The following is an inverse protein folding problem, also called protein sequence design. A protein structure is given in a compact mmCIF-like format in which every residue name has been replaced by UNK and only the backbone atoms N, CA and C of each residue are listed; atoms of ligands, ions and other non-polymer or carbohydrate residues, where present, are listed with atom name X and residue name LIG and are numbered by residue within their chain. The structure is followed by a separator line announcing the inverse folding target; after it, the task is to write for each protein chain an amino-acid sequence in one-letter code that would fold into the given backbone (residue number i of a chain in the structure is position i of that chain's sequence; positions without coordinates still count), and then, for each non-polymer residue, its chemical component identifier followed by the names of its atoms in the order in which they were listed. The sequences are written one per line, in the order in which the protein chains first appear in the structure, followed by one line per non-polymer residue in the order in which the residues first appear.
data_IF_673446556098
#
_entry.id   IF_673446556098
#
_cell.length_a   1.000
_cell.length_b   1.000
_cell.length_c   1.000
_cell.angle_alpha   90.00
_cell.angle_beta   90.00
_cell.angle_gamma   90.00
#
_symmetry.space_group_name_H-M   'P 1'
#
loop_
_entity.id
_entity.type
_entity.pdbx_description
1 polymer ?
#
# COMPACT_ATOMS: atom_id res chain seq x y z
N UNK A 1 -7.50 -2.98 18.30
CA UNK A 1 -7.82 -3.91 17.36
C UNK A 1 -6.77 -5.15 16.78
N UNK A 2 -7.29 -5.80 16.57
CA UNK A 2 -6.39 -6.73 15.86
C UNK A 2 -6.57 -7.07 14.72
N UNK A 3 -5.11 -7.57 14.04
CA UNK A 3 -4.69 -7.08 12.67
C UNK A 3 -3.90 -8.28 11.93
N UNK A 4 -4.44 -8.81 10.82
CA UNK A 4 -3.83 -10.17 10.17
C UNK A 4 -3.18 -9.68 8.66
N UNK A 5 -2.72 -10.89 8.00
CA UNK A 5 -2.93 -10.87 6.16
C UNK A 5 -4.10 -11.05 5.94
N UNK A 6 -5.52 -11.33 6.27
CA UNK A 6 -6.44 -11.75 6.18
C UNK A 6 -7.47 -10.49 5.93
N UNK A 7 -7.70 -9.91 5.69
CA UNK A 7 -8.56 -8.30 5.52
C UNK A 7 -9.89 -9.08 6.43
N UNK A 8 -10.72 -9.88 6.42
CA UNK A 8 -12.20 -10.82 6.70
C UNK A 8 -11.43 -11.16 8.44
N UNK A 9 -10.52 -11.12 9.07
CA UNK A 9 -9.88 -11.19 10.33
C UNK A 9 -9.29 -9.78 10.51
N UNK A 10 -9.46 -8.43 10.37
CA UNK A 10 -9.35 -7.78 10.72
C UNK A 10 -10.22 -6.95 11.50
N UNK A 11 -10.26 -6.76 12.79
CA UNK A 11 -11.19 -5.52 13.26
C UNK A 11 -10.92 -4.55 14.52
N UNK A 12 -11.60 -3.45 14.57
CA UNK A 12 -11.36 -2.37 15.93
C UNK A 12 -12.77 -2.55 16.47
N UNK A 13 -12.36 -2.21 17.65
CA UNK A 13 -13.45 -1.55 18.93
C UNK A 13 -12.68 -0.35 19.13
N UNK A 14 -13.78 0.80 19.90
CA UNK A 14 -13.71 1.46 20.60
C UNK A 14 -14.03 1.45 21.53
N UNK A 15 -13.58 1.87 22.62
CA UNK A 15 -13.71 1.04 24.03
C UNK A 15 -12.83 1.97 25.57
N UNK A 16 -12.89 1.68 26.41
CA UNK A 16 -11.81 2.18 28.10
C UNK A 16 -10.49 1.56 28.49
N UNK A 17 -9.98 1.88 28.82
CA UNK A 17 -9.17 1.22 29.82
C UNK A 17 -8.47 2.22 30.51
N UNK A 18 -8.14 1.24 31.77
CA UNK A 18 -7.55 1.53 32.93
C UNK A 18 -6.24 1.44 33.57
N UNK A 19 -5.63 2.77 33.89
CA UNK A 19 -4.20 2.41 34.13
C UNK A 19 -4.56 2.34 36.14
N UNK A 20 -4.10 1.23 36.63
CA UNK A 20 -4.50 0.90 38.18
C UNK A 20 -3.12 1.05 38.81
N UNK A 21 -2.98 1.65 39.66
CA UNK A 21 -1.60 1.76 40.49
C UNK A 21 -2.22 0.25 41.84
N UNK A 22 -2.15 -0.79 41.53
CA UNK A 22 -2.11 -1.97 42.15
C UNK A 22 -1.09 -1.95 43.32
N UNK A 23 -0.25 -1.17 43.52
CA UNK A 23 0.63 -0.71 44.68
C UNK A 23 0.00 0.31 46.25
N UNK A 24 -0.66 1.18 45.66
CA UNK A 24 -1.13 2.00 46.14
C UNK A 24 -1.69 1.59 47.81
N UNK A 25 -2.40 0.49 48.02
CA UNK A 25 -2.83 -0.07 49.01
C UNK A 25 -2.56 -1.27 49.17
N UNK A 26 -1.74 -1.99 48.54
CA UNK A 26 -1.39 -3.07 48.62
C UNK A 26 0.02 -3.15 48.58
N UNK A 27 1.00 -3.60 49.94
CA UNK A 27 2.32 -3.63 49.83
C UNK A 27 2.97 -4.77 49.06
N UNK A 28 2.49 -5.87 49.25
CA UNK A 28 3.17 -6.81 48.64
C UNK A 28 2.54 -6.95 46.78
N UNK A 29 2.29 -6.21 46.23
CA UNK A 29 2.45 -5.67 44.81
C UNK A 29 3.55 -4.80 44.40
N UNK A 30 3.94 -4.98 43.16
CA UNK A 30 4.91 -3.92 43.14
C UNK A 30 4.79 -3.45 41.54
N UNK A 31 3.61 -4.01 40.96
CA UNK A 31 3.18 -4.02 39.47
C UNK A 31 2.10 -2.73 39.01
N UNK A 32 2.04 -1.83 37.99
CA UNK A 32 1.37 -1.80 37.20
C UNK A 32 0.04 -2.55 36.58
N UNK A 33 -1.32 -2.24 36.62
CA UNK A 33 -1.74 -3.17 35.59
C UNK A 33 -2.75 -1.61 34.14
N UNK A 34 -2.75 -2.27 33.41
CA UNK A 34 -3.49 -1.99 32.19
C UNK A 34 -4.74 -3.02 31.96
N UNK A 35 -5.89 -2.51 32.75
CA UNK A 35 -7.40 -3.19 32.16
C UNK A 35 -7.95 -2.64 31.30
N UNK A 36 -8.49 -3.30 30.78
CA UNK A 36 -9.11 -3.10 29.23
C UNK A 36 -10.75 -3.40 29.84
N UNK A 37 -11.79 -3.11 28.82
CA UNK A 37 -13.05 -3.46 29.54
C UNK A 37 -13.84 -4.41 28.63
N UNK A 38 -15.30 -4.84 28.40
CA UNK A 38 -15.67 -5.92 28.22
C UNK A 38 -15.66 -5.74 26.65
N UNK A 39 -15.95 -4.49 25.72
CA UNK A 39 -15.79 -4.14 24.17
C UNK A 39 -14.56 -4.81 23.82
N UNK A 40 -13.77 -4.97 24.85
CA UNK A 40 -12.58 -5.81 23.64
C UNK A 40 -12.17 -7.40 23.77
N UNK A 41 -13.24 -7.99 24.55
CA UNK A 41 -13.41 -9.50 24.45
C UNK A 41 -12.91 -10.28 23.02
N UNK A 42 -13.82 -9.65 22.44
CA UNK A 42 -13.35 -10.40 21.12
C UNK A 42 -12.06 -10.62 20.79
N UNK A 43 -11.31 -9.11 20.60
CA UNK A 43 -10.32 -8.78 20.28
C UNK A 43 -9.18 -9.93 21.12
N UNK A 44 -9.11 -9.89 22.63
CA UNK A 44 -8.30 -10.63 23.15
C UNK A 44 -8.79 -12.31 22.96
N UNK A 45 -9.89 -12.47 22.39
CA UNK A 45 -10.62 -13.52 22.16
C UNK A 45 -9.84 -14.51 20.70
N UNK A 46 -9.36 -13.44 19.56
CA UNK A 46 -8.60 -13.74 19.00
C UNK A 46 -7.32 -13.40 19.01
N UNK A 47 -7.01 -12.96 19.86
CA UNK A 47 -5.24 -12.77 20.34
C UNK A 47 -4.79 -14.13 20.99
N UNK A 48 -3.63 -14.64 20.69
CA UNK A 48 -2.95 -15.52 20.79
C UNK A 48 -1.29 -15.83 21.29
N UNK A 49 -0.72 -16.68 21.89
CA UNK A 49 1.04 -16.53 22.30
C UNK A 49 1.42 -16.59 20.90
N UNK A 50 2.48 -15.58 21.31
CA UNK A 50 3.17 -14.82 19.55
C UNK A 50 2.57 -13.60 19.22
N UNK A 51 1.47 -13.48 18.95
CA UNK A 51 1.31 -12.32 18.51
C UNK A 51 1.90 -10.99 19.31
N UNK A 52 2.20 -10.00 18.55
CA UNK A 52 2.93 -8.60 18.99
C UNK A 52 1.83 -7.38 19.77
N UNK A 53 1.44 -7.21 20.89
CA UNK A 53 0.83 -6.17 20.98
C UNK A 53 1.24 -4.96 21.46
N UNK A 54 0.93 -3.76 20.33
CA UNK A 54 1.62 -2.68 20.35
C UNK A 54 0.90 -1.55 20.96
N UNK A 55 1.24 -0.81 22.13
CA UNK A 55 0.90 0.32 22.74
C UNK A 55 1.07 1.63 22.36
N UNK A 56 -0.06 2.29 21.51
CA UNK A 56 0.52 3.61 20.63
C UNK A 56 -0.34 4.64 22.02
N UNK A 57 0.53 6.02 22.41
CA UNK A 57 0.12 6.74 22.90
C UNK A 57 0.06 8.13 22.10
N UNK A 58 -1.32 8.35 21.64
CA UNK A 58 -1.47 9.63 20.61
C UNK A 58 -1.31 10.88 21.83
N UNK A 59 -1.23 12.13 21.18
CA UNK A 59 -0.99 13.27 21.54
C UNK A 59 -2.20 14.13 21.82
N UNK A 60 -3.19 13.33 21.25
CA UNK A 60 -4.86 13.71 22.09
C UNK A 60 -4.79 12.99 23.22
N UNK A 61 -3.62 12.62 23.81
CA UNK A 61 -3.96 11.49 24.95
C UNK A 61 -4.56 10.25 25.30
N UNK A 62 -4.55 9.85 23.90
CA UNK A 62 -5.69 8.26 23.89
C UNK A 62 -5.07 7.55 23.38
N UNK A 63 -4.75 6.14 23.90
CA UNK A 63 -4.74 4.81 23.64
C UNK A 63 -4.80 4.02 22.24
N UNK A 64 -4.20 3.99 21.30
CA UNK A 64 -4.29 2.95 20.54
C UNK A 64 -3.51 1.34 20.84
N UNK A 65 -4.08 0.72 21.06
CA UNK A 65 -3.84 -1.01 20.93
C UNK A 65 -3.90 -1.84 19.43
N UNK A 66 -2.79 -2.22 19.44
CA UNK A 66 -2.84 -2.97 18.40
C UNK A 66 -2.74 -4.29 18.31
N UNK A 67 -3.08 -4.97 18.13
CA UNK A 67 -2.56 -6.71 18.06
C UNK A 67 -2.07 -7.23 16.66
N UNK A 68 -0.94 -7.55 16.49
CA UNK A 68 -0.94 -8.05 15.31
C UNK A 68 -0.76 -9.93 15.76
N UNK A 69 -1.09 -10.87 14.22
CA UNK A 69 -1.16 -11.78 14.10
C UNK A 69 0.47 -12.20 14.05
N UNK A 70 0.60 -13.01 15.02
CA UNK A 70 2.28 -13.93 14.63
C UNK A 70 2.54 -14.21 13.32
N UNK A 71 3.36 -13.82 12.80
CA UNK A 71 4.31 -14.16 11.28
C UNK A 71 3.64 -13.34 10.12
N UNK A 72 3.04 -12.54 10.74
CA UNK A 72 2.09 -11.55 9.63
C UNK A 72 3.00 -10.80 8.86
N UNK A 73 2.51 -10.22 7.73
CA UNK A 73 3.61 -9.30 6.98
C UNK A 73 2.87 -7.93 8.23
N UNK A 74 1.75 -7.49 8.56
CA UNK A 74 0.98 -6.46 9.02
C UNK A 74 2.12 -6.67 10.65
N UNK A 75 2.53 -7.39 11.09
CA UNK A 75 3.57 -7.45 12.13
C UNK A 75 4.45 -6.56 11.61
N UNK A 76 4.83 -7.45 11.10
CA UNK A 76 6.26 -6.82 10.37
C UNK A 76 6.47 -5.39 9.87
N UNK A 77 5.34 -5.40 9.36
CA UNK A 77 5.26 -3.15 8.39
C UNK A 77 4.77 -2.44 9.90
N UNK A 78 4.45 -3.02 10.76
CA UNK A 78 4.00 -2.34 11.91
C UNK A 78 5.70 -1.97 13.27
N UNK A 79 6.10 -3.26 13.28
CA UNK A 79 7.47 -3.16 13.68
C UNK A 79 8.44 -2.08 12.97
N UNK A 80 8.65 -2.27 11.57
CA UNK A 80 9.32 -0.94 11.15
C UNK A 80 8.87 -0.12 10.93
N UNK A 81 7.18 0.38 11.16
CA UNK A 81 6.98 1.63 10.69
C UNK A 81 7.20 2.46 11.99
N UNK A 82 7.06 1.26 13.64
CA UNK A 82 7.53 2.08 14.43
C UNK A 82 9.07 1.60 15.02
N UNK A 83 9.60 1.20 13.71
CA UNK A 83 10.97 1.13 14.34
C UNK A 83 11.80 0.20 15.52
N UNK A 84 10.86 -0.69 16.14
CA UNK A 84 10.71 -1.42 16.89
C UNK A 84 12.13 -2.73 16.19
N UNK A 85 12.95 -2.81 17.34
CA UNK A 85 14.15 -4.06 17.31
C UNK A 85 13.43 -5.29 18.01
N UNK A 86 13.94 -6.26 16.75
CA UNK A 86 13.46 -7.36 17.39
C UNK A 86 15.02 -8.05 18.64
N UNK A 87 14.99 -6.84 19.30
CA UNK A 87 15.79 -7.23 20.66
C UNK A 87 15.15 -8.05 21.69
N UNK A 88 15.65 -9.44 22.02
CA UNK A 88 15.02 -10.51 22.65
C UNK A 88 14.63 -9.98 24.26
N UNK A 89 14.49 -8.98 24.56
CA UNK A 89 14.00 -8.67 25.55
C UNK A 89 12.52 -8.08 25.18
N UNK A 90 11.14 -8.55 26.06
CA UNK A 90 9.92 -8.64 25.66
C UNK A 90 9.29 -7.21 25.50
N UNK A 91 9.76 -6.18 25.42
CA UNK A 91 9.32 -4.95 25.38
C UNK A 91 10.46 -4.14 24.94
N UNK A 92 10.12 -3.26 23.94
CA UNK A 92 10.70 -1.97 23.43
C UNK A 92 10.11 -0.33 23.27
N UNK A 93 10.31 0.38 23.49
CA UNK A 93 9.93 1.92 23.64
C UNK A 93 10.74 2.84 22.98
N UNK A 94 9.25 3.30 22.01
CA UNK A 94 10.40 4.30 20.93
C UNK A 94 9.50 5.94 20.89
N UNK A 95 10.06 7.22 20.88
CA UNK A 95 9.41 8.23 20.95
C UNK A 95 9.88 8.42 19.67
N UNK A 96 8.72 8.82 18.63
CA UNK A 96 8.59 9.18 17.56
C UNK A 96 8.41 10.62 17.34
N UNK A 97 9.35 11.48 16.92
CA UNK A 97 9.40 12.82 16.66
C UNK A 97 9.95 13.07 15.09
N UNK A 98 9.20 12.73 14.05
CA UNK A 98 9.45 12.65 12.96
C UNK A 98 9.03 14.24 12.36
N UNK A 99 9.35 15.28 11.62
CA UNK A 99 9.12 16.34 10.77
C UNK A 99 9.29 16.44 9.19
N UNK A 100 8.47 16.19 8.67
CA UNK A 100 8.71 16.18 7.26
C UNK A 100 7.30 15.46 6.32
N UNK A 101 7.10 15.13 5.13
CA UNK A 101 6.97 14.31 4.41
C UNK A 101 6.91 12.98 5.42
N UNK A 102 5.96 11.87 5.16
CA UNK A 102 5.79 10.62 5.55
C UNK A 102 6.11 9.64 3.67
N UNK A 103 7.10 8.94 4.33
CA UNK A 103 7.50 7.89 3.20
C UNK A 103 6.40 6.76 2.41
N UNK A 104 6.57 6.92 1.48
CA UNK A 104 5.12 5.70 0.70
C UNK A 104 5.17 4.86 1.69
N UNK A 105 5.79 4.14 1.81
CA UNK A 105 6.06 2.79 2.69
C UNK A 105 5.03 2.96 4.15
N UNK A 106 5.33 4.11 4.56
CA UNK A 106 5.08 4.51 6.13
C UNK A 106 3.43 4.94 5.74
N UNK A 107 2.93 5.77 4.56
CA UNK A 107 1.67 6.03 4.55
C UNK A 107 1.08 4.79 4.28
N UNK A 108 1.73 3.85 3.47
CA UNK A 108 0.87 2.84 3.22
C UNK A 108 0.38 1.59 4.60
N UNK A 109 1.62 1.24 5.07
CA UNK A 109 1.47 0.79 6.74
C UNK A 109 0.41 1.76 7.34
N UNK A 110 0.28 3.01 7.66
CA UNK A 110 -0.51 4.14 8.49
C UNK A 110 -2.26 4.07 7.80
N UNK A 111 -1.94 3.73 6.44
CA UNK A 111 -3.91 3.66 5.48
C UNK A 111 -3.96 1.96 6.25
N UNK A 112 -2.81 0.84 6.18
CA UNK A 112 -3.26 -0.14 6.53
C UNK A 112 -3.88 -0.29 7.63
N UNK A 113 -3.10 0.48 8.51
CA UNK A 113 -3.68 0.47 10.45
C UNK A 113 -4.85 1.26 10.83
N UNK A 114 -5.89 1.73 9.29
CA UNK A 114 -6.57 2.68 9.53
C UNK A 114 -6.72 4.29 10.69
N UNK A 115 -5.71 4.27 10.16
CA UNK A 115 -5.14 5.43 11.00
C UNK A 115 -4.75 6.71 9.95
N UNK A 116 -5.97 7.63 9.92
CA UNK A 116 -6.55 8.81 9.12
C UNK A 116 -5.31 10.00 9.10
N UNK A 117 -4.57 10.11 8.13
CA UNK A 117 -3.66 10.95 7.95
C UNK A 117 -4.10 12.53 7.50
N UNK A 118 -3.90 13.74 8.40
CA UNK A 118 -4.68 14.59 8.37
C UNK A 118 -4.30 14.83 6.35
N UNK A 119 -4.96 15.38 5.90
CA UNK A 119 -5.19 16.30 4.59
C UNK A 119 -4.07 16.90 4.40
N UNK A 120 -3.01 16.80 3.36
CA UNK A 120 -2.53 18.32 3.08
C UNK A 120 -3.23 19.50 2.37
N UNK A 121 -2.46 20.64 2.87
CA UNK A 121 -2.79 21.70 2.90
C UNK A 121 -1.54 22.81 2.23
N UNK A 122 -2.14 23.81 1.31
CA UNK A 122 -0.93 24.86 0.69
C UNK A 122 -1.41 25.12 -0.23
N UNK A 123 -0.91 26.02 -0.98
CA UNK A 123 -0.83 26.98 -2.52
C UNK A 123 -1.11 25.63 -3.49
N UNK A 124 0.03 24.45 -3.46
CA UNK A 124 -0.06 23.44 -4.44
C UNK A 124 -1.38 23.17 -4.35
N UNK A 125 -1.92 23.13 -3.57
CA UNK A 125 -3.20 22.58 -3.48
C UNK A 125 -4.75 23.35 -3.93
N UNK A 126 -4.13 24.37 -3.81
CA UNK A 126 -4.72 25.75 -4.29
C UNK A 126 -5.24 25.66 -5.70
N UNK A 127 -3.82 25.20 -6.29
CA UNK A 127 -3.59 25.34 -7.76
C UNK A 127 -4.49 23.96 -8.32
N UNK A 128 -4.26 22.65 -7.71
CA UNK A 128 -4.89 21.71 -7.93
C UNK A 128 -5.80 21.91 -8.14
N UNK A 129 -7.09 22.56 -7.04
CA UNK A 129 -8.44 22.54 -6.82
C UNK A 129 -8.96 23.61 -8.33
N UNK A 130 -8.17 24.68 -8.44
CA UNK A 130 -8.31 25.49 -9.50
C UNK A 130 -8.09 25.03 -11.06
N UNK A 131 -7.01 24.08 -11.04
CA UNK A 131 -6.71 23.04 -12.29
C UNK A 131 -8.18 22.12 -12.55
N UNK A 132 -8.69 21.61 -11.51
CA UNK A 132 -9.99 20.71 -11.64
C UNK A 132 -10.73 20.88 -11.02
N UNK A 133 -11.64 21.81 -11.57
CA UNK A 133 -13.14 22.63 -10.41
C UNK A 133 -13.89 21.84 -10.26
N UNK A 134 -13.95 20.86 -12.11
CA UNK A 134 -14.97 19.61 -11.82
C UNK A 134 -14.50 18.62 -11.19
N UNK A 135 -13.80 18.78 -9.82
CA UNK A 135 -13.57 17.46 -9.52
C UNK A 135 -12.19 16.41 -9.98
N UNK A 136 -12.21 15.15 -9.11
CA UNK A 136 -11.67 14.19 -9.37
C UNK A 136 -11.03 14.01 -10.98
N UNK A 137 -10.53 14.13 -11.72
CA UNK A 137 -9.76 13.79 -13.15
C UNK A 137 -9.35 12.36 -13.37
N UNK A 138 -9.92 12.02 -14.74
CA UNK A 138 -9.15 10.38 -15.12
C UNK A 138 -8.19 9.94 -14.52
N UNK A 139 -7.93 8.69 -13.49
CA UNK A 139 -6.51 8.43 -12.96
C UNK A 139 -5.29 8.67 -13.90
N UNK A 140 -5.39 8.76 -15.27
CA UNK A 140 -4.20 8.92 -16.31
C UNK A 140 -3.86 10.34 -16.11
N UNK A 141 -4.76 11.19 -16.32
CA UNK A 141 -4.72 12.59 -16.20
C UNK A 141 -4.12 13.56 -14.71
N UNK A 142 -4.30 12.27 -13.47
CA UNK A 142 -4.19 12.57 -12.21
C UNK A 142 -2.02 12.18 -12.37
N UNK A 143 -2.44 10.99 -12.59
CA UNK A 143 -0.82 10.94 -12.55
C UNK A 143 -0.04 11.46 -13.55
N UNK A 144 -0.45 12.06 -14.53
CA UNK A 144 0.44 12.86 -15.58
C UNK A 144 0.84 14.04 -14.55
N UNK A 145 -0.43 14.78 -13.94
CA UNK A 145 -0.04 15.94 -13.43
C UNK A 145 0.93 15.15 -11.93
N UNK A 146 0.89 14.59 -10.98
CA UNK A 146 1.68 14.05 -10.57
C UNK A 146 3.16 14.31 -10.60
N UNK A 147 2.75 13.69 -12.38
CA UNK A 147 4.95 13.74 -12.70
C UNK A 147 5.10 14.79 -13.08
N UNK A 148 4.28 15.77 -13.38
CA UNK A 148 4.49 17.13 -13.80
C UNK A 148 5.45 17.68 -12.37
N UNK A 149 4.98 17.56 -10.94
CA UNK A 149 5.33 18.37 -9.76
C UNK A 149 6.67 17.24 -9.51
N UNK A 150 6.99 16.34 -9.85
CA UNK A 150 8.08 15.91 -9.51
C UNK A 150 9.35 15.81 -10.85
N UNK A 151 9.60 16.64 -12.00
CA UNK A 151 10.42 16.43 -12.82
C UNK A 151 11.72 17.06 -12.13
N UNK A 152 12.24 16.82 -10.87
CA UNK A 152 13.30 17.15 -10.65
C UNK A 152 14.07 15.83 -10.26
N UNK A 153 13.04 14.53 -10.67
CA UNK A 153 13.77 13.37 -10.33
C UNK A 153 13.73 12.96 -12.07
N UNK A 154 14.79 12.44 -12.03
CA UNK A 154 15.15 12.07 -13.74
C UNK A 154 14.84 10.55 -13.33
N UNK A 155 13.66 9.96 -14.52
CA UNK A 155 13.01 8.86 -14.45
C UNK A 155 14.04 7.47 -14.98
N UNK A 156 15.19 7.44 -15.72
CA UNK A 156 16.04 7.12 -16.88
C UNK A 156 17.21 6.67 -16.13
N UNK A 157 17.62 7.75 -14.78
CA UNK A 157 18.87 7.58 -13.86
C UNK A 157 18.55 7.36 -12.85
N UNK A 158 17.08 7.52 -12.72
CA UNK A 158 17.01 6.93 -10.59
C UNK A 158 15.38 6.42 -10.77
N UNK A 159 14.83 5.36 -11.68
CA UNK A 159 13.50 5.08 -11.79
C UNK A 159 12.77 4.46 -10.83
N UNK A 160 13.86 3.30 -9.70
CA UNK A 160 13.09 3.53 -8.35
C UNK A 160 12.79 4.73 -7.33
N UNK A 161 13.69 5.92 -7.22
CA UNK A 161 13.11 7.07 -7.04
C UNK A 161 12.00 7.46 -7.78
N UNK A 162 12.05 8.10 -8.75
CA UNK A 162 11.29 8.39 -9.41
C UNK A 162 9.47 7.57 -9.45
N UNK A 163 9.60 6.08 -9.33
CA UNK A 163 8.28 5.68 -8.91
C UNK A 163 8.16 5.36 -7.68
N UNK A 164 8.55 5.77 -6.73
CA UNK A 164 8.30 6.52 -5.33
C UNK A 164 7.39 7.56 -5.73
N UNK A 165 8.46 8.59 -5.30
CA UNK A 165 7.92 10.03 -5.48
C UNK A 165 6.78 10.13 -6.65
N UNK A 166 6.37 9.91 -7.52
CA UNK A 166 5.10 9.68 -8.47
C UNK A 166 4.32 9.18 -7.52
N UNK A 167 4.33 8.19 -6.61
CA UNK A 167 3.29 7.66 -5.88
C UNK A 167 2.60 8.32 -5.18
N UNK A 168 3.97 9.05 -4.24
CA UNK A 168 3.54 9.95 -2.90
C UNK A 168 3.16 11.27 -3.29
N UNK A 169 3.54 11.70 -4.51
CA UNK A 169 2.71 13.23 -5.18
C UNK A 169 1.39 13.09 -5.69
N UNK A 170 0.76 11.69 -6.03
CA UNK A 170 0.09 11.67 -6.75
C UNK A 170 -1.09 10.84 -5.57
N UNK A 171 -0.58 10.38 -4.33
CA UNK A 171 -1.18 9.80 -2.95
C UNK A 171 -1.30 11.42 -2.43
N UNK A 172 -0.12 12.04 -2.40
CA UNK A 172 -0.66 13.31 -1.48
C UNK A 172 -1.68 14.52 -2.19
N UNK A 173 -1.90 14.48 -3.66
CA UNK A 173 -2.70 15.09 -4.23
C UNK A 173 -4.19 14.69 -4.13
N UNK A 174 -4.18 13.51 -4.32
CA UNK A 174 -5.59 12.70 -3.68
C UNK A 174 -6.23 12.75 -2.51
N UNK A 175 -5.20 13.08 -1.38
CA UNK A 175 -5.83 13.29 0.22
C UNK A 175 -6.33 14.59 -0.23
N UNK A 176 -5.93 15.10 -0.48
CA UNK A 176 -6.31 16.80 -0.87
C UNK A 176 -7.82 16.74 -1.50
N UNK A 177 -7.62 16.41 -2.30
CA UNK A 177 -8.53 16.55 -3.54
C UNK A 177 -10.01 16.04 -3.07
N UNK A 178 -9.76 14.65 -2.96
CA UNK A 178 -10.31 13.94 -2.06
C UNK A 178 -11.52 14.83 -0.27
N UNK A 179 -10.60 15.16 0.22
CA UNK A 179 -11.09 15.70 1.24
C UNK A 179 -11.96 16.97 0.78
N UNK A 180 -11.36 17.67 -0.03
CA UNK A 180 -11.82 19.64 -0.73
C UNK A 180 -13.54 18.80 -0.98
N UNK A 181 -13.32 17.59 -2.10
CA UNK A 181 -15.06 17.07 -2.52
C UNK A 181 -16.05 17.16 -1.51
N UNK A 182 -15.22 15.70 -0.44
CA UNK A 182 -15.79 15.03 0.79
C UNK A 182 -16.53 16.05 1.23
N UNK A 183 -16.01 17.75 1.78
CA UNK A 183 -16.30 18.28 2.34
C UNK A 183 -17.28 18.78 1.61
N UNK A 184 -17.23 19.39 0.62
CA UNK A 184 -18.55 19.89 -0.47
C UNK A 184 -19.79 19.05 -0.43
N UNK A 185 -19.61 17.75 -0.52
CA UNK A 185 -20.46 16.88 -0.23
C UNK A 185 -21.20 16.80 0.68
N UNK A 186 -20.93 17.15 1.72
CA UNK A 186 -21.00 17.15 2.98
C UNK A 186 -21.77 18.59 3.56
N UNK A 187 -21.65 19.54 2.80
CA UNK A 187 -22.57 20.81 2.67
C UNK A 187 -23.23 20.60 2.14
N UNK A 188 -23.52 20.20 0.73
CA UNK A 188 -24.44 19.71 0.15
C UNK A 188 -25.47 19.01 1.13
N UNK A 189 -24.84 17.79 1.30
CA UNK A 189 -26.08 16.88 2.52
C UNK A 189 -26.40 17.31 3.71
N UNK A 190 -25.88 18.33 4.13
CA UNK A 190 -26.45 19.63 5.44
C UNK A 190 -27.09 20.32 5.03
N UNK A 191 -27.40 20.11 3.64
CA UNK A 191 -29.31 21.67 3.12
C UNK A 191 -30.10 20.63 2.40
N UNK A 192 -29.76 19.51 2.21
CA UNK A 192 -30.89 18.14 2.04
C UNK A 192 -31.28 17.94 3.31
N UNK A 193 -30.68 17.44 4.46
CA UNK A 193 -31.44 17.54 5.51
C UNK A 193 -31.82 18.69 6.35
N UNK A 194 -31.00 20.03 6.49
CA UNK A 194 -32.46 20.98 6.87
C UNK A 194 -33.61 21.20 5.71
N UNK A 195 -33.80 20.50 4.44
CA UNK A 195 -34.72 20.81 4.28
C UNK A 195 -35.49 18.92 4.46
N UNK A 196 -35.36 18.86 5.59
CA UNK A 196 -35.62 17.39 5.76
C UNK A 196 -36.23 16.39 4.55
N UNK A 197 -35.16 16.09 3.62
CA UNK A 197 -35.46 14.81 2.49
C UNK A 197 -34.92 14.15 3.00
N UNK A 198 -36.34 13.05 3.11
CA UNK A 198 -36.31 11.46 3.79
C UNK A 198 -35.14 10.90 3.40
N UNK A 199 -34.39 10.84 2.34
CA UNK A 199 -33.05 10.25 1.34
C UNK A 199 -32.20 10.44 2.22
N UNK A 200 -31.92 11.80 3.06
CA UNK A 200 -30.83 12.18 3.16
C UNK A 200 -29.44 10.68 3.81
N UNK A 201 -30.16 9.87 4.33
CA UNK A 201 -29.34 9.51 5.05
C UNK A 201 -28.65 8.18 3.60
N UNK A 202 -29.83 8.16 2.68
CA UNK A 202 -29.09 6.95 1.70
C UNK A 202 -28.16 7.70 0.76
N UNK A 203 -28.31 9.09 0.46
CA UNK A 203 -27.38 9.94 -0.10
C UNK A 203 -26.04 10.07 0.55
N UNK A 204 -25.81 9.79 2.04
CA UNK A 204 -24.57 9.76 3.05
C UNK A 204 -24.10 8.41 2.80
N UNK A 205 -24.52 7.60 2.62
CA UNK A 205 -24.33 6.15 2.45
C UNK A 205 -23.68 6.48 0.88
N UNK A 206 -24.96 6.74 -0.22
CA UNK A 206 -24.41 6.20 -1.49
C UNK A 206 -22.58 6.93 -1.72
N UNK A 207 -22.41 7.92 -1.15
CA UNK A 207 -21.58 9.21 -0.91
C UNK A 207 -20.23 8.37 -1.03
N UNK A 208 -20.42 7.77 0.25
CA UNK A 208 -19.18 7.60 1.43
C UNK A 208 -18.82 6.06 0.18
N UNK A 209 -19.89 5.00 -0.15
CA UNK A 209 -19.20 3.93 -0.98
C UNK A 209 -18.80 4.33 -2.03
N UNK A 210 -19.26 5.81 -2.65
CA UNK A 210 -18.27 5.85 -4.32
C UNK A 210 -16.96 6.43 -3.63
N UNK A 211 -16.86 7.10 -3.02
CA UNK A 211 -15.48 7.17 -2.40
C UNK A 211 -14.50 6.04 -2.00
N UNK A 212 -15.39 4.70 -1.47
CA UNK A 212 -14.37 3.88 -1.12
C UNK A 212 -14.39 2.82 -2.31
N UNK A 213 -15.27 3.13 -3.35
CA UNK A 213 -14.89 2.28 -5.09
C UNK A 213 -13.22 3.21 -5.61
N UNK A 214 -13.60 4.74 -5.46
CA UNK A 214 -13.21 5.45 -6.28
C UNK A 214 -11.63 4.70 -5.90
N UNK A 215 -11.47 5.04 -4.25
CA UNK A 215 -10.17 4.49 -3.52
C UNK A 215 -9.33 3.54 -4.09
N UNK A 216 -10.29 2.29 -4.21
CA UNK A 216 -10.38 1.06 -4.78
C UNK A 216 -9.48 0.84 -6.28
N UNK A 217 -10.17 1.75 -7.11
CA UNK A 217 -9.94 1.52 -8.19
C UNK A 217 -8.75 2.15 -8.76
N UNK A 218 -8.63 3.79 -8.06
CA UNK A 218 -7.59 4.42 -8.43
C UNK A 218 -6.43 4.35 -8.00
N UNK A 219 -6.11 3.51 -6.64
CA UNK A 219 -4.37 3.04 -6.20
C UNK A 219 -4.37 1.86 -7.23
N UNK A 220 -5.34 0.96 -7.57
CA UNK A 220 -4.49 -0.26 -9.11
C UNK A 220 -3.76 0.89 -9.88
N UNK A 221 -4.93 1.21 -10.79
CA UNK A 221 -4.80 2.07 -12.26
C UNK A 221 -3.78 3.12 -12.12
N UNK A 222 -3.47 3.75 -10.99
CA UNK A 222 -2.39 4.67 -10.91
C UNK A 222 -0.95 3.81 -11.00
N UNK A 223 -0.69 3.07 -10.25
CA UNK A 223 0.37 2.44 -10.03
C UNK A 223 0.72 1.52 -11.55
N UNK A 224 0.13 1.18 -12.16
CA UNK A 224 0.11 0.66 -13.58
C UNK A 224 0.75 2.00 -14.49
N UNK A 225 -0.20 3.15 -14.50
CA UNK A 225 0.08 4.58 -15.30
C UNK A 225 1.53 5.04 -15.11
N UNK A 226 1.83 4.70 -13.47
CA UNK A 226 3.28 5.19 -13.10
C UNK A 226 4.64 4.07 -14.25
N UNK A 227 4.30 2.70 -13.43
CA UNK A 227 5.37 1.66 -13.91
C UNK A 227 4.80 1.73 -15.72
N UNK A 228 4.04 2.28 -16.58
CA UNK A 228 3.83 2.26 -18.07
C UNK A 228 4.84 3.23 -18.97
N UNK A 229 4.46 4.73 -17.50
CA UNK A 229 5.13 5.64 -17.78
C UNK A 229 7.09 5.66 -17.91
N UNK A 230 7.63 4.26 -16.43
CA UNK A 230 8.83 3.66 -16.73
C UNK A 230 9.37 3.50 -17.89
N UNK A 231 8.53 2.70 -18.09
CA UNK A 231 8.79 1.40 -19.41
C UNK A 231 9.13 2.71 -20.90
N UNK A 232 7.85 3.55 -20.59
CA UNK A 232 8.38 4.62 -22.10
C UNK A 232 9.30 5.11 -22.19
N UNK A 233 9.76 5.88 -20.61
CA UNK A 233 10.98 6.65 -20.30
C UNK A 233 12.59 5.56 -20.50
N UNK A 234 12.68 4.38 -20.65
CA UNK A 234 13.01 2.99 -20.41
C UNK A 234 13.67 2.97 -22.09
N UNK A 235 12.20 3.69 -23.19
CA UNK A 235 12.29 2.67 -23.97
C UNK A 235 12.01 0.67 -24.62
N UNK A 236 11.20 0.46 -23.62
CA UNK A 236 11.45 -0.56 -23.58
C UNK A 236 9.75 -0.74 -24.39
N UNK A 237 10.06 -1.97 -25.52
CA UNK A 237 8.66 -2.40 -25.56
C UNK A 237 7.98 -2.96 -25.59
N UNK A 238 6.23 -2.65 -24.99
CA UNK A 238 5.04 -3.52 -24.37
C UNK A 238 4.23 -3.57 -25.21
N UNK A 239 3.12 -4.59 -24.34
CA UNK A 239 1.92 -4.12 -24.34
C UNK A 239 1.28 -4.23 -23.34
N UNK A 240 0.61 -2.83 -23.19
CA UNK A 240 -0.52 -3.01 -21.57
C UNK A 240 -1.58 -3.55 -21.78
N UNK A 241 -2.30 -4.03 -20.60
CA UNK A 241 -3.49 -4.65 -20.44
C UNK A 241 -4.03 -5.82 -21.43
N UNK A 242 -3.25 -6.65 -22.43
CA UNK A 242 -4.06 -7.09 -23.23
C UNK A 242 -4.06 -8.63 -23.26
N UNK A 243 -5.51 -9.30 -23.63
CA UNK A 243 -5.72 -10.74 -23.58
C UNK A 243 -4.44 -11.73 -23.82
N UNK A 244 -4.46 -12.43 -23.04
CA UNK A 244 -3.41 -13.51 -23.22
C UNK A 244 -4.63 -15.24 -22.89
N UNK A 245 -4.39 -16.44 -22.56
CA UNK A 245 -4.93 -17.46 -22.56
C UNK A 245 -5.98 -17.16 -21.59
N UNK A 246 -7.29 -17.95 -21.60
CA UNK A 246 -8.29 -17.87 -21.16
C UNK A 246 -8.68 -16.52 -20.89
N UNK A 247 -8.59 -15.59 -21.36
CA UNK A 247 -8.90 -14.16 -21.24
C UNK A 247 -8.30 -13.40 -20.43
N UNK A 248 -7.42 -14.26 -19.56
CA UNK A 248 -6.56 -13.57 -18.50
C UNK A 248 -5.75 -11.92 -18.92
N UNK A 249 -5.63 -11.39 -18.10
CA UNK A 249 -5.34 -10.10 -18.71
C UNK A 249 -3.99 -9.29 -17.90
N UNK A 250 -2.84 -9.75 -18.43
CA UNK A 250 -1.31 -9.41 -17.49
C UNK A 250 -1.56 -8.20 -17.38
N UNK A 251 -0.80 -6.88 -16.65
CA UNK A 251 -0.66 -5.71 -16.95
C UNK A 251 0.07 -5.57 -18.04
N UNK A 252 1.29 -6.02 -17.68
CA UNK A 252 2.25 -5.73 -19.33
C UNK A 252 3.19 -7.15 -19.46
N UNK A 253 2.89 -7.19 -20.98
CA UNK A 253 3.24 -7.80 -21.62
C UNK A 253 4.82 -7.30 -22.47
N UNK A 254 6.22 -7.92 -22.34
CA UNK A 254 7.14 -7.34 -23.15
C UNK A 254 7.67 -8.67 -24.07
N UNK A 255 8.01 -8.40 -25.36
CA UNK A 255 7.90 -7.10 -25.84
C UNK A 255 6.89 -6.42 -26.78
N UNK A 256 6.10 -7.78 -26.74
CA UNK A 256 4.71 -7.35 -27.40
C UNK A 256 3.63 -8.52 -27.05
N UNK A 257 2.31 -8.05 -27.21
CA UNK A 257 1.59 -9.42 -27.28
C UNK A 257 1.41 -9.97 -28.67
N UNK A 258 1.61 -9.48 -29.38
CA UNK A 258 1.88 -10.40 -31.05
C UNK A 258 2.90 -11.06 -30.67
N UNK A 259 4.39 -10.74 -30.17
CA UNK A 259 5.11 -11.96 -30.04
C UNK A 259 4.76 -12.62 -29.24
N UNK A 260 3.68 -12.54 -28.04
CA UNK A 260 3.81 -13.24 -27.20
C UNK A 260 2.94 -14.35 -27.81
N UNK A 261 2.16 -14.13 -28.96
CA UNK A 261 1.45 -15.14 -29.49
C UNK A 261 2.15 -15.81 -30.98
N UNK A 262 3.25 -15.32 -31.22
CA UNK A 262 3.93 -16.05 -32.29
C UNK A 262 4.40 -17.65 -31.46
N UNK A 263 4.46 -18.87 -31.36
CA UNK A 263 5.17 -19.46 -31.29
C UNK A 263 6.97 -19.65 -32.34
N UNK A 264 6.96 -19.17 -33.14
CA UNK A 264 8.47 -19.48 -33.83
C UNK A 264 9.31 -18.47 -32.62
N UNK A 265 8.63 -16.96 -32.26
CA UNK A 265 9.43 -16.33 -31.28
C UNK A 265 9.68 -17.32 -30.04
N UNK A 266 11.05 -17.23 -30.05
CA UNK A 266 11.44 -18.12 -28.13
C UNK A 266 10.94 -17.42 -26.97
N UNK A 267 10.35 -18.43 -25.80
CA UNK A 267 10.00 -18.03 -24.48
C UNK A 267 11.01 -17.31 -23.88
N UNK A 268 11.84 -17.62 -23.95
CA UNK A 268 13.50 -16.71 -23.14
C UNK A 268 13.40 -15.27 -23.39
N UNK A 269 12.90 -14.79 -24.52
CA UNK A 269 12.77 -13.13 -25.26
C UNK A 269 11.15 -12.54 -24.63
N UNK A 270 10.25 -13.33 -24.02
CA UNK A 270 8.99 -13.28 -23.35
C UNK A 270 9.54 -12.16 -22.11
N UNK A 271 8.78 -11.29 -21.69
CA UNK A 271 8.66 -11.29 -20.09
C UNK A 271 7.08 -11.03 -19.87
N UNK A 272 6.26 -11.57 -18.73
CA UNK A 272 5.70 -10.71 -18.36
C UNK A 272 5.86 -9.92 -16.88
N UNK A 273 5.25 -9.01 -16.65
CA UNK A 273 5.46 -8.10 -15.10
C UNK A 273 3.68 -7.67 -14.71
N UNK A 274 3.10 -8.16 -13.80
CA UNK A 274 2.07 -7.63 -13.13
C UNK A 274 2.49 -6.48 -11.92
N UNK A 275 1.72 -5.88 -11.59
CA UNK A 275 1.51 -4.82 -10.69
C UNK A 275 0.60 -5.08 -9.68
N UNK A 276 1.00 -4.88 -8.53
CA UNK A 276 0.22 -4.99 -7.62
C UNK A 276 0.12 -4.04 -6.29
N UNK A 277 -0.63 -3.08 -5.36
CA UNK A 277 0.23 -2.21 -4.85
C UNK A 277 0.47 -3.12 -3.22
N UNK A 278 -0.74 -4.04 -3.41
CA UNK A 278 -0.75 -5.14 -1.80
C UNK A 278 -0.56 -6.36 -2.61
N UNK A 279 0.42 -7.69 -2.17
CA UNK A 279 0.73 -8.84 -2.45
C UNK A 279 -0.16 -9.90 -2.02
N UNK A 280 -0.24 -8.96 -0.84
CA UNK A 280 -1.31 -10.11 0.37
C UNK A 280 -1.29 -11.33 -0.05
N UNK A 281 -2.61 -11.94 -0.01
CA UNK A 281 -3.32 -13.44 -1.03
C UNK A 281 -3.42 -13.34 -2.41
N UNK A 282 -3.24 -12.06 -2.88
CA UNK A 282 -3.55 -11.60 -4.37
C UNK A 282 -2.47 -11.97 -5.49
N UNK A 283 -1.44 -11.91 -5.20
CA UNK A 283 -0.05 -12.78 -5.69
C UNK A 283 0.09 -14.26 -6.47
N UNK A 284 -0.90 -15.12 -5.89
CA UNK A 284 -1.09 -16.35 -6.55
C UNK A 284 -1.64 -16.38 -7.87
N UNK A 285 -2.86 -15.05 -7.84
CA UNK A 285 -3.50 -15.25 -9.70
C UNK A 285 -2.92 -14.53 -10.93
N UNK A 286 -1.44 -14.25 -10.17
CA UNK A 286 -0.26 -13.99 -11.61
C UNK A 286 -0.24 -15.47 -12.29
N UNK A 287 0.13 -16.28 -11.63
CA UNK A 287 0.18 -17.93 -12.44
C UNK A 287 -0.81 -18.25 -13.81
N UNK A 288 -1.39 -17.57 -13.54
CA UNK A 288 -2.87 -18.20 -14.91
C UNK A 288 -2.55 -17.30 -15.80
N UNK A 289 -1.79 -15.60 -15.65
CA UNK A 289 -2.26 -14.93 -16.46
C UNK A 289 -1.25 -14.42 -18.29
N UNK A 290 0.04 -15.88 -17.44
CA UNK A 290 0.99 -15.97 -19.10
C UNK A 290 1.16 -17.28 -19.05
N UNK A 291 0.71 -18.41 -19.89
CA UNK A 291 0.74 -19.34 -19.69
C UNK A 291 1.90 -20.32 -19.96
N UNK A 292 1.94 -19.01 -21.42
CA UNK A 292 3.06 -19.77 -22.54
C UNK A 292 4.82 -19.68 -21.35
N UNK A 293 4.91 -18.68 -20.09
CA UNK A 293 6.47 -18.50 -19.54
C UNK A 293 6.25 -19.05 -18.11
N UNK A 294 7.56 -19.93 -17.82
CA UNK A 294 7.16 -20.01 -16.32
C UNK A 294 7.78 -19.09 -15.50
N UNK A 295 8.77 -18.33 -15.80
CA UNK A 295 9.10 -17.12 -14.91
C UNK A 295 8.16 -15.90 -15.10
N UNK A 296 7.89 -15.34 -13.88
CA UNK A 296 7.20 -14.07 -13.97
C UNK A 296 7.69 -13.59 -12.88
N UNK A 297 7.20 -11.60 -13.42
CA UNK A 297 7.43 -10.98 -12.52
C UNK A 297 6.92 -10.49 -11.40
N UNK A 298 6.47 -9.57 -10.30
CA UNK A 298 5.40 -9.30 -9.64
C UNK A 298 6.23 -7.72 -9.14
N UNK A 299 5.64 -6.59 -9.82
CA UNK A 299 6.56 -5.46 -8.92
C UNK A 299 4.88 -4.92 -8.19
N UNK A 300 5.80 -4.51 -6.88
CA UNK A 300 4.94 -3.96 -5.65
C UNK A 300 5.55 -3.21 -5.13
N UNK A 301 4.86 -1.94 -4.01
CA UNK A 301 5.09 -1.04 -3.28
C UNK A 301 4.74 -1.64 -1.71
N UNK A 302 4.41 -2.94 -1.81
CA UNK A 302 3.92 -3.22 -0.34
C UNK A 302 5.44 -3.19 0.86
N UNK A 303 5.75 -3.00 1.79
CA UNK A 303 6.89 -3.21 2.24
C UNK A 303 6.33 -4.06 3.72
N UNK A 304 7.88 -5.20 3.79
CA UNK A 304 8.08 -5.92 4.47
C UNK A 304 7.51 -6.83 4.42
N UNK A 305 6.80 -7.55 3.21
CA UNK A 305 6.52 -9.16 3.19
C UNK A 305 7.42 -10.40 4.18
N UNK A 306 6.52 -11.10 4.69
CA UNK A 306 7.07 -12.23 5.21
C UNK A 306 8.16 -13.25 4.12
N UNK A 307 8.74 -13.22 4.82
CA UNK A 307 9.96 -14.60 4.17
C UNK A 307 9.01 -15.95 3.76
N UNK A 308 7.92 -16.02 4.33
CA UNK A 308 7.51 -17.38 3.85
C UNK A 308 6.87 -16.82 2.46
N UNK A 309 6.08 -16.20 2.69
CA UNK A 309 5.69 -15.24 1.15
C UNK A 309 6.64 -15.08 -0.21
N UNK A 310 7.70 -14.60 0.40
CA UNK A 310 8.62 -14.46 -0.65
C UNK A 310 9.26 -15.61 -1.10
N UNK A 311 9.49 -16.65 0.28
CA UNK A 311 9.74 -18.49 -0.47
C UNK A 311 8.61 -18.81 -1.00
N UNK A 312 7.44 -18.92 -1.28
CA UNK A 312 6.26 -19.32 -2.01
C UNK A 312 6.52 -18.62 -3.35
N UNK A 313 6.74 -17.26 -3.34
CA UNK A 313 6.93 -16.80 -4.58
C UNK A 313 7.98 -17.61 -5.40
N UNK A 314 9.55 -17.61 -4.82
CA UNK A 314 10.36 -18.22 -5.60
C UNK A 314 10.37 -19.20 -5.69
N UNK A 315 9.59 -20.30 -5.18
CA UNK A 315 9.24 -21.50 -5.09
C UNK A 315 7.96 -21.68 -6.72
N UNK A 316 7.40 -20.65 -7.07
CA UNK A 316 6.64 -20.90 -8.30
C UNK A 316 7.62 -19.73 -9.07
N UNK A 317 8.59 -19.36 -9.48
CA UNK A 317 8.89 -18.72 -9.99
C UNK A 317 8.70 -17.25 -10.55
N UNK A 318 8.41 -16.98 -9.08
CA UNK A 318 7.68 -15.19 -9.53
C UNK A 318 8.91 -14.40 -8.61
N UNK A 319 9.60 -13.34 -9.45
CA UNK A 319 11.00 -12.15 -9.57
C UNK A 319 9.91 -11.66 -8.77
N UNK A 320 10.28 -11.01 -7.64
CA UNK A 320 9.84 -9.71 -6.82
C UNK A 320 10.45 -8.54 -7.33
N UNK A 321 9.96 -7.54 -7.39
CA UNK A 321 10.73 -6.54 -7.97
C UNK A 321 9.84 -4.83 -6.90
N UNK A 322 11.11 -4.50 -6.28
CA UNK A 322 10.64 -3.63 -5.29
C UNK A 322 11.38 -2.52 -5.62
N UNK A 323 10.73 -1.10 -4.91
CA UNK A 323 11.93 -0.17 -5.03
C UNK A 323 12.92 0.08 -3.86
N UNK A 324 14.04 0.59 -4.52
CA UNK A 324 15.22 0.25 -3.42
C UNK A 324 14.92 0.81 -2.47
N UNK A 325 14.63 2.29 -1.78
CA UNK A 325 13.72 2.41 -0.49
C UNK A 325 13.34 1.65 0.27
N UNK A 326 12.19 0.87 -0.41
CA UNK A 326 11.18 -0.33 0.25
C UNK A 326 12.16 -0.93 1.12
N UNK A 327 12.61 -2.07 -0.43
CA UNK A 327 13.94 -3.22 -0.03
C UNK A 327 14.55 -3.24 1.28
N UNK A 328 14.75 -1.85 1.67
CA UNK A 328 15.41 -1.93 3.53
C UNK A 328 14.28 -2.05 4.33
N UNK A 329 13.48 -2.37 4.21
CA UNK A 329 12.44 -3.27 5.04
C UNK A 329 12.53 -4.79 5.41
N UNK A 330 12.67 -5.29 4.50
CA UNK A 330 13.36 -6.53 3.97
C UNK A 330 14.63 -7.18 5.27
N UNK A 331 14.76 -7.94 5.71
CA UNK A 331 16.05 -8.76 5.79
C UNK A 331 16.89 -9.17 4.99
N UNK A 332 18.33 -9.14 5.00
CA UNK A 332 19.27 -9.47 3.95
C UNK A 332 18.90 -10.99 3.04
N UNK A 333 18.32 -11.69 3.86
CA UNK A 333 18.46 -13.16 3.27
C UNK A 333 17.53 -12.87 2.51
N UNK A 334 16.41 -12.40 2.43
CA UNK A 334 15.26 -12.05 1.51
C UNK A 334 15.46 -10.95 0.12
N UNK A 335 16.33 -9.83 0.65
CA UNK A 335 16.71 -8.89 0.06
C UNK A 335 17.16 -9.61 -1.36
N UNK A 336 18.15 -10.82 -0.89
CA UNK A 336 18.75 -11.90 -2.31
C UNK A 336 17.55 -12.18 -3.52
N UNK A 337 16.38 -12.39 -2.90
CA UNK A 337 15.31 -12.82 -3.92
C UNK A 337 14.58 -11.40 -4.68
N UNK A 338 14.91 -10.33 -4.08
CA UNK A 338 14.21 -8.84 -4.81
C UNK A 338 15.05 -8.19 -5.55
N UNK A 339 14.18 -7.76 -7.02
CA UNK A 339 14.70 -7.36 -7.45
C UNK A 339 14.53 -5.74 -7.32
N UNK A 340 15.66 -4.80 -7.63
CA UNK A 340 14.88 -3.22 -7.36
C UNK A 340 14.54 -2.80 -9.12
N UNK A 341 13.42 -1.54 -9.26
CA UNK A 341 13.25 -1.00 -10.36
C UNK A 341 14.39 -1.25 -11.40
N UNK A 342 15.14 -0.46 -11.28
CA UNK A 342 16.46 -0.12 -11.89
C UNK A 342 17.02 -1.81 -12.36
N UNK A 343 17.36 -2.42 -12.08
CA UNK A 343 17.98 -4.23 -12.43
C UNK A 343 16.65 -4.63 -13.29
N UNK A 344 15.45 -4.42 -12.41
CA UNK A 344 14.36 -5.49 -13.41
C UNK A 344 14.23 -4.64 -15.23
N UNK A 345 14.42 -3.17 -15.01
CA UNK A 345 14.06 -2.19 -16.43
C UNK A 345 15.67 -2.52 -17.08
N UNK A 346 17.07 -2.32 -16.61
CA UNK A 346 17.89 -2.55 -17.58
C UNK A 346 18.03 -4.64 -17.75
N UNK A 347 17.57 -5.86 -16.85
CA UNK A 347 17.21 -7.19 -17.47
C UNK A 347 16.50 -7.03 -18.90
N UNK A 348 15.05 -5.96 -18.15
CA UNK A 348 14.24 -6.49 -19.82
C UNK A 348 14.88 -5.54 -20.96
N UNK A 349 15.60 -4.97 -20.76
CA UNK A 349 16.43 -4.15 -22.35
C UNK A 349 17.20 -4.98 -22.77
N UNK A 350 18.06 -5.72 -22.24
CA UNK A 350 19.18 -6.61 -22.25
C UNK A 350 18.24 -7.78 -22.78
N UNK A 351 17.75 -7.97 -22.49
CA UNK A 351 16.54 -9.25 -23.43
C UNK A 351 16.16 -9.00 -24.62
N UNK A 352 15.71 -7.73 -25.04
CA UNK A 352 14.95 -6.88 -26.00
C UNK A 352 16.28 -6.48 -27.14
N UNK A 353 17.46 -6.18 -26.15
CA UNK A 353 18.98 -6.46 -27.29
C UNK A 353 18.87 -7.65 -27.88
N UNK A 354 18.76 -8.72 -27.53
CA UNK A 354 19.18 -9.86 -28.04
C UNK A 354 18.18 -10.80 -29.01
N UNK A 355 16.64 -10.21 -28.44
CA UNK A 355 15.75 -11.23 -28.86
C UNK A 355 14.95 -10.18 -30.38
N UNK A 356 15.40 -8.72 -30.28
CA UNK A 356 14.21 -7.72 -31.55
C UNK A 356 15.41 -7.16 -32.00
#
# INVERSE_FOLDING_TARGET
MYLSDEEDDCFSRAGRVTWYDSRANNPKRSEFRLYYSYEFDDIMAASGEGDDLHLIKKRDGSLMMVICAANSSVANQVRWLFKLSESGTAFSIQQISEKGQIPYASQFVLSELGIILEPPSGGEIDELIEKFPDGMPTTKVFSDYAREHTIYIDPVTEPDRALEAWMEKEEYFYRAMEHHLIQEDLHKLSEEIAKNNPNAADLYISGAMHYIQVRKSRAGSSFENHIEALLKSHKIRYSAQKPTENKKVPDFIMPSIDLYWDNSFPVEGLTMLAAKRSCKERWAQILEEALRMEERHLITMEPAITSNTIAAMCSQKIQLVIPESIRNTYNDTDMRHIWNVATFLDWVKGKQVVYI
#
